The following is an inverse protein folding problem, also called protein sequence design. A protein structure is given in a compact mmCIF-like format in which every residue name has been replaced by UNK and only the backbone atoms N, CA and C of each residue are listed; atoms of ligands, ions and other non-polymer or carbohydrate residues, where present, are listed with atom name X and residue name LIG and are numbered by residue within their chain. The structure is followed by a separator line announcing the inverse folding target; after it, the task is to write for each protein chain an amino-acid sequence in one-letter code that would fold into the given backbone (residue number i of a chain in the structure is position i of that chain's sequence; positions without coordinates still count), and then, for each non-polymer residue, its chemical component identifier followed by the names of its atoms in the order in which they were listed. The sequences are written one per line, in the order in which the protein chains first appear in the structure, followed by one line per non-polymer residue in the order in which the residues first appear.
data_IF_522484419371
#
_entry.id   IF_522484419371
#
_cell.length_a   1.000
_cell.length_b   1.000
_cell.length_c   1.000
_cell.angle_alpha   90.00
_cell.angle_beta   90.00
_cell.angle_gamma   90.00
#
_symmetry.space_group_name_H-M   'P 1'
#
loop_
_entity.id
_entity.type
_entity.pdbx_description
1 polymer ?
#
# COMPACT_ATOMS: atom_id res chain seq x y z
N UNK A 1 -64.77 19.33 2.55
CA UNK A 1 -63.71 19.09 3.04
C UNK A 1 -63.02 19.13 1.54
N UNK A 2 -62.07 19.88 1.29
CA UNK A 2 -61.41 19.98 0.45
C UNK A 2 -59.52 19.56 1.00
N UNK A 3 -59.69 18.16 -0.12
CA UNK A 3 -58.31 17.85 -0.21
C UNK A 3 -57.30 18.58 -0.57
N UNK A 4 -56.28 18.57 0.47
CA UNK A 4 -54.79 19.64 0.25
C UNK A 4 -53.44 18.59 -0.72
N UNK A 5 -54.34 17.65 -1.67
CA UNK A 5 -53.29 17.14 -2.27
C UNK A 5 -52.10 17.89 -2.63
N UNK A 6 -50.71 17.98 -1.98
CA UNK A 6 -49.64 17.91 -2.25
C UNK A 6 -49.09 17.93 -3.56
N UNK A 7 -48.81 19.16 -4.21
CA UNK A 7 -48.56 19.13 -5.30
C UNK A 7 -47.59 18.14 -5.63
N UNK A 8 -47.46 17.20 -6.95
CA UNK A 8 -46.59 16.32 -7.59
C UNK A 8 -45.48 17.15 -7.65
N UNK A 9 -44.98 18.10 -8.10
CA UNK A 9 -43.40 18.74 -8.09
C UNK A 9 -42.93 18.49 -6.93
N UNK A 10 -43.87 19.25 -6.01
CA UNK A 10 -42.68 19.05 -4.58
C UNK A 10 -42.24 17.54 -4.00
N UNK A 11 -43.06 16.73 -4.02
CA UNK A 11 -42.77 14.83 -3.48
C UNK A 11 -41.82 14.64 -4.63
N UNK A 12 -41.83 15.27 -6.48
CA UNK A 12 -40.89 14.57 -7.05
C UNK A 12 -39.27 15.88 -6.88
N UNK A 13 -39.18 17.16 -6.40
CA UNK A 13 -38.05 17.27 -5.45
C UNK A 13 -37.34 17.21 -4.29
N UNK A 14 -38.10 16.67 -3.00
CA UNK A 14 -37.94 15.31 -2.64
C UNK A 14 -37.20 14.87 -2.89
N UNK A 15 -37.90 13.57 -3.47
CA UNK A 15 -37.15 12.74 -3.95
C UNK A 15 -35.34 12.66 -5.07
N UNK A 16 -35.78 13.60 -5.55
CA UNK A 16 -33.93 14.31 -6.28
C UNK A 16 -33.24 14.53 -5.10
N UNK A 17 -34.13 15.42 -4.33
CA UNK A 17 -32.52 15.78 -3.38
C UNK A 17 -32.57 14.58 -2.45
N UNK A 18 -33.07 13.70 -1.84
CA UNK A 18 -32.93 12.34 -1.61
C UNK A 18 -32.09 11.39 -1.91
N UNK A 19 -32.09 11.44 -3.67
CA UNK A 19 -30.97 10.37 -4.49
C UNK A 19 -29.91 11.31 -4.64
N UNK A 20 -29.79 12.77 -4.71
CA UNK A 20 -28.82 13.87 -4.68
C UNK A 20 -27.91 13.80 -3.50
N UNK A 21 -28.83 13.62 -2.41
CA UNK A 21 -28.05 13.31 -0.52
C UNK A 21 -27.19 11.96 -0.51
N UNK A 22 -28.44 10.73 -0.69
CA UNK A 22 -28.06 9.82 -1.12
C UNK A 22 -26.30 9.52 -1.55
N UNK A 23 -26.51 9.98 -3.36
CA UNK A 23 -25.63 10.08 -3.99
C UNK A 23 -24.15 10.74 -3.42
N UNK A 24 -24.13 11.89 -3.16
CA UNK A 24 -23.38 12.80 -1.90
C UNK A 24 -22.91 12.31 -1.22
N UNK A 25 -23.66 11.24 -0.04
CA UNK A 25 -23.11 10.62 1.24
C UNK A 25 -22.30 9.26 0.69
N UNK A 26 -22.92 8.18 -0.32
CA UNK A 26 -22.21 7.63 -1.08
C UNK A 26 -19.99 7.94 -1.85
N UNK A 27 -20.55 8.69 -2.56
CA UNK A 27 -19.38 9.48 -2.70
C UNK A 27 -18.24 9.79 -1.65
N UNK A 28 -18.67 10.23 -0.56
CA UNK A 28 -17.92 10.94 0.69
C UNK A 28 -17.57 9.37 1.18
N UNK A 29 -18.31 8.23 1.17
CA UNK A 29 -17.97 6.92 2.04
C UNK A 29 -17.19 5.84 0.87
N UNK A 30 -17.07 6.38 -0.10
CA UNK A 30 -16.16 5.89 -1.49
C UNK A 30 -15.17 6.56 -1.87
N UNK A 31 -14.93 7.93 -1.47
CA UNK A 31 -14.32 8.91 -2.14
C UNK A 31 -12.85 7.95 -2.04
N UNK A 32 -11.98 7.40 -2.58
CA UNK A 32 -10.59 7.08 -2.82
C UNK A 32 -9.55 8.40 -2.52
N UNK A 33 -8.89 8.42 -1.20
CA UNK A 33 -8.19 9.42 -1.66
C UNK A 33 -7.83 10.19 -2.56
N UNK A 34 -8.19 10.88 -2.84
CA UNK A 34 -7.50 11.88 -4.50
C UNK A 34 -5.86 11.70 -4.39
N UNK A 35 -5.42 11.39 -5.00
CA UNK A 35 -4.26 10.88 -5.32
C UNK A 35 -3.36 12.22 -5.41
N UNK A 36 -2.91 11.66 -3.96
CA UNK A 36 -1.96 13.21 -3.01
C UNK A 36 -0.82 12.40 -2.36
N UNK A 37 0.34 12.71 -2.08
CA UNK A 37 1.32 12.34 -0.90
C UNK A 37 0.49 13.08 0.41
N UNK A 38 -0.41 11.62 0.77
CA UNK A 38 -1.20 12.09 1.85
C UNK A 38 0.48 12.47 3.21
N UNK A 39 0.50 13.92 3.50
CA UNK A 39 1.23 13.93 4.52
C UNK A 39 0.15 13.72 5.91
N UNK A 40 0.87 12.81 6.31
CA UNK A 40 -0.10 12.07 7.10
C UNK A 40 0.64 11.97 8.99
N UNK A 41 0.10 12.88 10.16
CA UNK A 41 0.68 12.68 11.13
C UNK A 41 0.73 11.27 11.59
N UNK A 42 1.41 10.06 11.50
CA UNK A 42 0.92 8.66 11.82
C UNK A 42 1.99 8.22 12.65
N UNK A 43 1.30 7.48 13.95
CA UNK A 43 2.56 6.73 15.01
C UNK A 43 3.74 5.93 13.82
N UNK A 44 4.34 6.02 15.11
CA UNK A 44 5.68 4.73 14.29
C UNK A 44 5.42 3.40 14.32
N UNK A 45 5.79 2.86 12.75
CA UNK A 45 5.00 1.54 12.85
C UNK A 45 5.23 0.66 13.80
N UNK A 46 4.84 -0.29 13.69
CA UNK A 46 4.69 -1.21 14.25
C UNK A 46 5.46 -1.87 13.96
N UNK A 47 6.04 -3.75 14.45
CA UNK A 47 7.46 -3.81 13.86
C UNK A 47 6.51 -5.41 13.75
N UNK A 48 6.62 -5.71 12.59
CA UNK A 48 6.06 -7.11 11.93
C UNK A 48 7.18 -7.90 11.31
N UNK A 49 6.72 -9.25 11.63
CA UNK A 49 7.31 -10.53 10.65
C UNK A 49 6.70 -11.19 9.51
N UNK A 50 7.41 -11.53 8.06
CA UNK A 50 6.55 -12.38 7.22
C UNK A 50 7.75 -13.21 6.60
N UNK A 51 7.34 -14.46 6.06
CA UNK A 51 8.02 -14.53 5.14
C UNK A 51 8.23 -14.51 3.38
N UNK A 52 9.26 -14.31 3.61
CA UNK A 52 9.99 -13.98 1.82
C UNK A 52 9.40 -14.91 0.50
N UNK A 53 9.67 -14.48 -0.53
CA UNK A 53 9.94 -15.80 -1.57
C UNK A 53 11.04 -16.93 -1.42
N UNK A 54 11.97 -16.51 -1.09
CA UNK A 54 13.25 -17.77 -0.30
C UNK A 54 12.51 -18.66 0.94
N UNK A 55 11.53 -18.26 1.46
CA UNK A 55 11.14 -18.84 2.60
C UNK A 55 11.92 -18.54 3.85
N UNK A 56 12.55 -17.40 3.81
CA UNK A 56 13.49 -16.37 5.55
C UNK A 56 12.37 -15.64 5.85
N UNK A 57 12.77 -15.15 7.44
CA UNK A 57 11.85 -13.75 7.84
C UNK A 57 12.28 -12.83 7.33
N UNK A 58 11.43 -11.85 6.71
CA UNK A 58 11.66 -10.60 6.34
C UNK A 58 10.50 -9.81 8.04
N UNK A 59 11.49 -9.11 8.32
CA UNK A 59 11.39 -8.61 10.00
C UNK A 59 11.76 -6.63 9.37
N UNK A 60 10.20 -6.18 9.70
CA UNK A 60 10.77 -4.92 9.27
C UNK A 60 11.63 -4.24 10.32
N UNK A 61 11.61 -4.65 11.84
CA UNK A 61 12.66 -3.95 12.58
C UNK A 61 14.29 -4.06 11.86
N UNK A 62 14.78 -5.04 10.52
CA UNK A 62 15.45 -5.23 9.77
C UNK A 62 15.94 -3.93 8.70
N UNK A 63 15.05 -3.31 8.69
CA UNK A 63 14.92 -1.89 7.73
C UNK A 63 14.99 -0.58 8.52
N UNK A 64 14.89 -0.73 9.65
CA UNK A 64 15.34 0.60 10.79
C UNK A 64 16.71 1.36 9.63
N UNK A 65 16.82 2.42 9.24
CA UNK A 65 17.90 3.02 8.51
C UNK A 65 18.21 2.88 7.24
N UNK A 66 17.00 2.34 6.63
CA UNK A 66 16.77 2.46 5.21
C UNK A 66 15.49 2.62 5.09
N UNK A 67 15.34 3.24 3.55
CA UNK A 67 14.39 4.01 3.12
C UNK A 67 13.75 2.35 2.47
N UNK A 68 12.12 2.16 2.23
CA UNK A 68 11.39 1.09 1.63
C UNK A 68 10.09 1.46 1.67
N UNK A 69 9.64 0.72 1.14
CA UNK A 69 8.08 0.77 0.54
C UNK A 69 7.68 -0.65 0.57
N UNK A 70 6.37 -0.55 0.90
CA UNK A 70 5.17 -1.43 0.95
C UNK A 70 4.12 -1.32 -0.15
N UNK A 71 3.70 -2.73 -0.92
CA UNK A 71 2.45 -2.39 -1.43
C UNK A 71 1.75 -3.54 -1.37
N UNK A 72 0.19 -3.89 -1.90
CA UNK A 72 0.05 -5.22 -2.13
C UNK A 72 -0.32 -6.11 -3.30
N UNK A 73 -0.41 -6.95 -3.33
CA UNK A 73 -0.74 -7.95 -4.68
C UNK A 73 -1.10 -9.33 -4.30
N UNK A 74 -1.36 -10.34 -5.54
CA UNK A 74 -1.90 -11.34 -5.60
C UNK A 74 -1.25 -12.02 -7.10
N UNK A 75 -0.91 -13.22 -6.90
CA UNK A 75 -0.18 -13.48 -8.04
C UNK A 75 -1.06 -14.03 -9.34
N UNK A 76 -2.39 -14.32 -8.82
CA UNK A 76 -3.49 -14.79 -9.94
C UNK A 76 -4.57 -13.57 -10.48
N UNK A 77 -4.07 -12.19 -10.19
CA UNK A 77 -4.76 -10.90 -10.40
C UNK A 77 -4.97 -11.06 -11.73
N UNK A 78 -6.51 -11.25 -12.18
CA UNK A 78 -6.61 -10.81 -13.82
C UNK A 78 -5.90 -9.47 -14.38
N UNK A 79 -6.00 -8.18 -13.57
CA UNK A 79 -6.01 -7.04 -14.22
C UNK A 79 -4.96 -5.68 -12.97
N UNK A 80 -5.11 -5.73 -12.18
CA UNK A 80 -4.56 -4.00 -11.43
C UNK A 80 -3.32 -4.67 -11.23
N UNK A 81 -2.85 -5.89 -10.39
CA UNK A 81 -1.66 -5.72 -10.24
C UNK A 81 -0.59 -6.35 -10.94
N UNK A 82 -0.46 -6.55 -12.32
CA UNK A 82 0.26 -6.62 -13.27
C UNK A 82 0.62 -5.13 -13.50
N UNK A 83 -0.10 -4.64 -13.74
CA UNK A 83 0.87 -2.76 -14.14
C UNK A 83 1.12 -2.36 -12.57
N UNK A 84 0.69 -2.43 -11.67
CA UNK A 84 1.19 -2.02 -10.28
C UNK A 84 2.82 -2.45 -10.26
N UNK A 85 2.63 -3.93 -10.37
CA UNK A 85 3.82 -4.42 -10.47
C UNK A 85 5.23 -4.05 -11.47
N UNK A 86 4.54 -3.92 -12.77
CA UNK A 86 5.02 -3.24 -13.93
C UNK A 86 5.92 -1.83 -13.71
N UNK A 87 4.87 -1.02 -12.82
CA UNK A 87 4.98 0.44 -12.39
C UNK A 87 6.43 0.05 -11.35
N UNK A 88 6.40 -0.35 -10.47
CA UNK A 88 7.08 -1.13 -9.02
C UNK A 88 8.24 -1.35 -10.54
N UNK A 89 8.33 -2.87 -11.14
CA UNK A 89 9.64 -2.48 -11.47
C UNK A 89 10.54 -1.79 -12.32
N UNK A 90 9.91 -0.69 -13.09
CA UNK A 90 10.10 0.55 -13.50
C UNK A 90 10.81 1.14 -12.58
N UNK A 91 10.19 1.73 -11.66
CA UNK A 91 10.89 2.35 -10.16
C UNK A 91 12.35 1.17 -10.39
N UNK A 92 12.43 0.52 -10.02
CA UNK A 92 13.52 -0.69 -9.15
C UNK A 92 14.53 -0.67 -10.76
N UNK A 93 14.41 -0.06 -11.73
CA UNK A 93 15.63 0.64 -12.63
C UNK A 93 16.18 2.12 -12.67
N UNK A 94 15.32 2.74 -11.85
CA UNK A 94 16.24 3.88 -11.73
C UNK A 94 17.34 4.15 -10.22
N UNK A 95 18.54 4.42 -11.37
CA UNK A 95 19.81 4.56 -10.31
C UNK A 95 19.55 5.40 -8.98
N UNK A 96 18.66 6.37 -9.32
CA UNK A 96 18.68 7.17 -7.86
C UNK A 96 17.81 6.50 -6.51
N UNK A 97 17.05 5.46 -6.84
CA UNK A 97 16.23 4.74 -6.07
C UNK A 97 16.96 3.17 -6.16
N UNK A 98 18.26 3.20 -6.26
CA UNK A 98 19.17 1.95 -6.17
C UNK A 98 19.03 1.32 -4.78
N UNK A 99 19.19 2.16 -3.37
CA UNK A 99 19.18 2.19 -1.90
C UNK A 99 17.69 2.03 -1.39
N UNK A 100 16.68 1.87 -2.24
CA UNK A 100 15.93 1.64 -1.71
C UNK A 100 15.02 0.33 -1.58
N UNK A 101 14.66 -0.22 -0.50
CA UNK A 101 13.96 -1.79 -0.62
C UNK A 101 12.55 -1.60 -0.93
N UNK A 102 11.81 -2.95 -1.40
CA UNK A 102 10.63 -2.94 -2.36
C UNK A 102 10.08 -4.02 -1.38
N UNK A 103 8.67 -3.84 -0.74
CA UNK A 103 8.25 -5.53 -0.56
C UNK A 103 6.82 -5.74 -0.68
N UNK A 104 6.66 -6.46 -1.56
CA UNK A 104 5.21 -6.79 -2.19
C UNK A 104 4.68 -7.56 -1.29
N UNK A 105 3.61 -7.57 -0.58
CA UNK A 105 2.88 -8.43 0.17
C UNK A 105 1.54 -8.97 -0.26
N UNK A 106 1.70 -10.65 -0.25
CA UNK A 106 0.47 -11.32 -0.71
C UNK A 106 -1.11 -10.73 0.03
N UNK A 107 -1.72 -11.00 -0.79
CA UNK A 107 -3.35 -11.11 0.19
C UNK A 107 -4.18 -12.42 -0.39
N UNK A 108 -3.37 -12.84 -1.01
CA UNK A 108 -3.83 -14.77 -1.74
C UNK A 108 -2.75 -15.81 -0.95
N UNK A 109 -3.11 -15.67 0.68
CA UNK A 109 -2.01 -16.60 1.30
C UNK A 109 -2.29 -17.87 0.91
N UNK A 110 -3.26 -18.43 0.12
CA UNK A 110 -3.82 -19.88 0.10
C UNK A 110 -3.12 -19.93 -1.30
N UNK A 111 -3.09 -19.77 -2.52
CA UNK A 111 -2.30 -19.60 -3.78
C UNK A 111 -0.92 -19.61 -3.36
N UNK A 112 -0.91 -18.06 -2.95
CA UNK A 112 0.85 -17.53 -3.36
C UNK A 112 1.92 -18.32 -1.92
N UNK A 113 2.16 -19.55 -2.66
CA UNK A 113 3.13 -20.09 -1.34
C UNK A 113 4.49 -20.01 -2.22
N UNK A 114 5.42 -19.98 -1.01
CA UNK A 114 6.79 -19.65 -1.10
C UNK A 114 7.15 -20.07 -2.80
N UNK A 115 7.00 -21.18 -3.05
CA UNK A 115 7.40 -21.36 -5.26
C UNK A 115 7.07 -20.65 -5.60
N UNK A 116 5.65 -20.13 -5.91
CA UNK A 116 4.45 -19.26 -6.54
C UNK A 116 5.37 -17.81 -6.26
N UNK A 117 5.67 -17.33 -5.66
CA UNK A 117 5.79 -15.99 -5.25
C UNK A 117 7.61 -16.09 -5.57
N UNK A 118 8.72 -17.27 -5.90
CA UNK A 118 9.41 -17.16 -6.08
C UNK A 118 8.90 -17.04 -7.72
N UNK A 119 8.78 -17.77 -8.37
CA UNK A 119 8.83 -18.09 -9.49
C UNK A 119 8.09 -16.41 -9.89
N UNK A 120 6.61 -16.07 -9.60
CA UNK A 120 6.53 -14.53 -9.86
C UNK A 120 7.27 -13.70 -10.05
N UNK A 121 8.34 -13.76 -9.10
CA UNK A 121 9.50 -12.28 -9.37
C UNK A 121 10.49 -13.11 -9.52
N UNK A 122 10.77 -13.89 -10.48
CA UNK A 122 11.32 -14.79 -11.47
C UNK A 122 11.14 -14.32 -13.13
N UNK A 123 9.37 -14.04 -13.01
CA UNK A 123 8.99 -13.67 -14.15
C UNK A 123 8.68 -12.20 -14.29
N UNK A 124 8.81 -11.50 -13.17
CA UNK A 124 8.89 -9.80 -13.37
C UNK A 124 10.58 -9.95 -13.58
N UNK A 125 11.52 -10.56 -13.48
CA UNK A 125 12.82 -10.40 -13.53
C UNK A 125 13.42 -9.58 -12.45
N UNK A 126 12.39 -9.20 -10.97
CA UNK A 126 12.53 -8.97 -10.33
C UNK A 126 14.23 -9.01 -9.32
N UNK A 127 14.98 -7.76 -9.08
CA UNK A 127 16.14 -7.91 -8.07
C UNK A 127 15.88 -8.54 -6.86
N UNK A 128 16.00 -9.25 -6.64
CA UNK A 128 15.78 -10.54 -5.01
C UNK A 128 16.66 -9.75 -4.19
N UNK A 129 17.81 -9.24 -4.52
CA UNK A 129 18.56 -8.80 -3.29
C UNK A 129 17.98 -7.29 -2.54
N UNK A 130 17.14 -6.62 -3.36
CA UNK A 130 16.69 -5.72 -2.65
C UNK A 130 14.64 -5.49 -2.96
N UNK A 131 14.02 -6.43 -4.01
CA UNK A 131 12.64 -6.60 -3.80
C UNK A 131 12.14 -7.76 -2.94
N UNK A 132 11.56 -7.72 -1.99
CA UNK A 132 10.44 -9.03 -1.23
C UNK A 132 9.34 -9.03 -1.69
N UNK A 133 9.05 -10.11 -2.10
CA UNK A 133 7.77 -11.31 -1.80
C UNK A 133 6.98 -11.76 -1.24
N UNK A 134 6.39 -11.26 -0.15
CA UNK A 134 6.36 -11.73 1.07
C UNK A 134 4.63 -12.04 1.46
N UNK A 135 4.26 -13.44 2.18
CA UNK A 135 3.15 -13.62 2.88
C UNK A 135 3.42 -14.15 4.41
N UNK A 136 2.10 -14.39 4.59
CA UNK A 136 1.62 -14.61 5.85
C UNK A 136 0.17 -15.66 5.73
N UNK A 137 0.51 -17.26 6.56
CA UNK A 137 -0.38 -17.83 5.87
C UNK A 137 -2.07 -17.23 7.30
N UNK A 138 -2.01 -16.15 7.83
CA UNK A 138 -2.93 -15.67 8.31
C UNK A 138 -3.41 -14.79 7.70
N UNK A 139 -4.44 -14.44 7.12
CA UNK A 139 -5.20 -13.56 6.06
C UNK A 139 -5.55 -12.25 6.91
N UNK A 140 -5.64 -12.72 8.49
CA UNK A 140 -5.88 -11.46 9.29
C UNK A 140 -5.55 -10.51 9.51
N UNK A 141 -3.88 -11.60 9.90
CA UNK A 141 -3.01 -10.75 10.36
C UNK A 141 -2.39 -9.79 8.99
N UNK A 142 -2.56 -10.33 7.67
CA UNK A 142 -2.13 -9.40 6.31
C UNK A 142 -3.44 -8.38 6.26
N UNK A 143 -4.19 -8.42 6.88
CA UNK A 143 -5.54 -7.60 6.84
C UNK A 143 -5.42 -6.28 8.25
N UNK A 144 -4.66 -6.70 9.14
CA UNK A 144 -4.47 -5.59 10.62
C UNK A 144 -2.93 -4.70 10.01
N UNK A 145 -1.67 -5.85 9.59
CA UNK A 145 -1.38 -5.19 8.62
C UNK A 145 -1.13 -3.81 7.67
N UNK A 146 -2.26 -4.27 6.75
CA UNK A 146 -2.54 -2.82 5.92
C UNK A 146 -3.51 -1.88 6.38
N UNK A 147 -4.32 -2.23 7.66
CA UNK A 147 -5.05 -1.13 8.13
C UNK A 147 -4.42 -0.48 8.90
N UNK A 148 -3.93 -1.08 10.14
CA UNK A 148 -3.44 -0.30 11.37
C UNK A 148 -1.83 -0.52 11.32
N UNK A 149 -1.16 -0.48 10.56
CA UNK A 149 0.58 -0.68 10.65
C UNK A 149 1.04 -0.29 9.48
N UNK A 150 0.45 -0.08 8.50
CA UNK A 150 0.59 0.65 6.75
C UNK A 150 -0.21 1.30 6.32
N UNK A 151 -1.27 1.59 7.32
CA UNK A 151 -2.18 2.61 6.72
C UNK A 151 -2.88 2.51 5.54
N UNK A 152 -2.96 1.52 4.99
CA UNK A 152 -3.60 1.45 3.69
C UNK A 152 -4.92 0.72 3.93
N UNK A 153 -5.92 1.59 4.33
CA UNK A 153 -6.77 0.77 3.93
C UNK A 153 -7.57 -0.32 2.83
N UNK A 154 -8.87 -1.01 2.38
CA UNK A 154 -9.26 -1.71 1.48
C UNK A 154 -8.46 -2.63 1.24
N UNK A 155 -7.94 -3.49 2.15
CA UNK A 155 -7.05 -5.10 1.52
C UNK A 155 -8.05 -5.95 1.78
N UNK A 156 -9.21 -6.70 1.26
CA UNK A 156 -9.52 -7.95 1.76
C UNK A 156 -8.80 -9.39 0.82
N UNK A 157 -9.32 -10.55 0.66
CA UNK A 157 -9.18 -11.52 0.25
C UNK A 157 -9.31 -11.38 -1.14
N UNK A 158 -8.09 -12.25 -1.71
CA UNK A 158 -7.74 -11.47 -3.68
C UNK A 158 -8.07 -10.07 -3.94
N UNK A 159 -8.48 -9.17 -3.06
CA UNK A 159 -8.70 -7.61 -3.29
C UNK A 159 -7.37 -6.81 -2.45
N UNK A 160 -6.95 -5.75 -3.51
CA UNK A 160 -5.97 -4.84 -2.62
C UNK A 160 -6.35 -3.50 -3.65
N UNK A 161 -6.03 -2.19 -2.55
CA UNK A 161 -5.48 -1.12 -3.10
C UNK A 161 -4.47 -0.95 -4.42
N UNK A 162 -4.34 0.03 -5.27
CA UNK A 162 -3.58 0.83 -5.91
C UNK A 162 -2.00 1.34 -5.16
N UNK A 163 -2.01 1.25 -3.61
CA UNK A 163 -1.46 2.42 -3.26
C UNK A 163 -0.15 1.42 -3.33
N UNK A 164 1.13 2.50 -3.04
CA UNK A 164 2.45 1.64 -2.21
C UNK A 164 2.66 2.99 -0.97
N UNK A 165 2.86 2.63 -0.30
CA UNK A 165 3.66 3.19 1.13
C UNK A 165 4.92 3.31 1.37
N UNK A 166 5.38 4.23 1.35
CA UNK A 166 6.90 5.13 1.76
C UNK A 166 6.79 4.85 3.34
N UNK A 167 8.01 4.06 3.86
CA UNK A 167 8.40 4.40 5.18
C UNK A 167 9.69 4.80 4.85
N UNK A 168 9.95 5.61 5.75
CA UNK A 168 11.61 6.52 5.76
C UNK A 168 12.67 5.02 6.87
N UNK A 169 13.73 6.07 6.75
CA UNK A 169 14.91 5.72 7.38
C UNK A 169 14.41 5.73 9.39
N UNK A 170 13.88 6.40 9.71
CA UNK A 170 13.38 6.35 11.28
C UNK A 170 12.35 4.75 11.39
N UNK A 171 11.69 4.62 10.22
CA UNK A 171 10.53 3.54 10.16
C UNK A 171 9.41 4.19 10.70
N UNK A 172 9.25 5.49 10.01
CA UNK A 172 8.03 6.02 10.10
C UNK A 172 7.59 6.23 8.24
N UNK A 173 6.26 6.46 8.49
CA UNK A 173 5.39 6.35 7.21
C UNK A 173 5.69 7.36 6.43
N UNK A 174 6.56 8.09 5.66
CA UNK A 174 6.06 9.20 5.04
C UNK A 174 5.65 9.42 4.53
N UNK A 175 4.79 8.93 3.49
CA UNK A 175 3.65 9.25 2.35
C UNK A 175 3.16 7.73 1.91
N UNK A 176 1.87 7.99 1.07
CA UNK A 176 1.74 6.88 -0.18
C UNK A 176 1.39 7.65 -1.21
N UNK A 177 1.13 6.65 -2.63
CA UNK A 177 1.13 7.23 -3.65
C UNK A 177 0.49 6.36 -4.15
N UNK A 178 -0.80 6.54 -5.32
CA UNK A 178 -1.03 5.55 -6.05
C UNK A 178 0.26 4.88 -7.34
N UNK A 179 0.52 3.80 -7.46
CA UNK A 179 1.01 3.05 -8.22
C UNK A 179 0.85 3.25 -9.79
N UNK A 180 -0.85 3.58 -9.75
CA UNK A 180 -1.57 3.56 -10.81
C UNK A 180 -1.21 4.63 -11.58
N UNK A 181 -1.31 5.94 -11.15
CA UNK A 181 -1.18 7.07 -11.53
C UNK A 181 0.32 7.68 -11.80
N UNK A 182 0.50 8.11 -13.28
CA UNK A 182 1.65 8.49 -13.57
C UNK A 182 2.22 9.93 -12.77
N UNK A 183 1.35 10.70 -12.50
CA UNK A 183 1.57 11.56 -11.95
C UNK A 183 1.57 11.76 -10.38
N UNK A 184 1.37 10.88 -9.82
CA UNK A 184 1.27 10.05 -8.57
C UNK A 184 2.94 9.15 -8.35
N UNK A 185 3.26 8.46 -9.48
CA UNK A 185 4.46 8.42 -9.41
C UNK A 185 5.62 8.92 -9.34
N UNK A 186 5.43 9.91 -9.96
CA UNK A 186 6.29 11.28 -9.90
C UNK A 186 6.36 12.06 -8.64
N UNK A 187 5.32 11.95 -8.04
CA UNK A 187 5.63 12.34 -6.31
C UNK A 187 6.61 11.22 -5.49
N UNK A 188 5.64 10.22 -5.75
CA UNK A 188 6.29 8.65 -5.25
C UNK A 188 8.27 8.91 -5.48
N UNK A 189 8.22 9.48 -6.39
CA UNK A 189 10.02 9.58 -7.00
C UNK A 189 10.53 10.14 -6.18
N UNK A 190 10.37 11.57 -6.27
CA UNK A 190 10.61 13.06 -5.06
C UNK A 190 10.51 12.79 -4.14
N UNK A 191 9.14 12.00 -3.19
CA UNK A 191 9.47 11.39 -1.50
C UNK A 191 10.48 10.38 -1.69
N UNK A 192 10.30 9.51 -1.75
CA UNK A 192 11.52 8.52 -2.12
C UNK A 192 13.43 9.44 -2.08
N UNK A 193 13.20 10.05 -3.04
CA UNK A 193 14.79 11.26 -2.61
C UNK A 193 14.72 11.92 -1.85
N UNK A 194 13.90 12.77 -1.20
CA UNK A 194 13.89 13.15 -0.13
C UNK A 194 14.39 12.14 0.95
N UNK A 195 13.57 11.07 1.10
CA UNK A 195 13.77 9.92 2.33
C UNK A 195 15.01 9.80 2.35
N UNK A 196 15.77 8.92 0.73
CA UNK A 196 17.10 8.70 1.08
C UNK A 196 17.99 9.77 1.14
N UNK A 197 18.03 11.29 0.64
CA UNK A 197 18.77 12.49 0.77
C UNK A 197 18.79 13.11 3.33
N UNK A 198 17.31 12.39 3.36
CA UNK A 198 17.43 12.78 5.01
C UNK A 198 18.61 11.71 5.74
N UNK A 199 19.47 12.71 6.51
CA UNK A 199 20.64 12.01 7.62
C UNK A 199 19.87 11.62 8.70
N UNK A 200 19.80 10.20 9.22
CA UNK A 200 19.46 9.98 10.48
C UNK A 200 20.33 9.44 11.13
N UNK A 201 20.61 9.74 12.43
CA UNK A 201 21.26 9.43 13.23
C UNK A 201 20.76 8.55 13.94
N UNK A 202 21.05 6.94 13.66
CA UNK A 202 20.30 5.86 13.97
C UNK A 202 21.64 5.10 14.90
N UNK A 203 20.94 5.07 16.40
CA UNK A 203 21.64 4.87 17.27
C UNK A 203 21.93 3.42 17.19
N UNK A 204 23.77 3.17 16.64
CA UNK A 204 24.38 2.14 16.88
C UNK A 204 23.85 1.05 18.38
N UNK A 205 23.03 -0.05 17.98
CA UNK A 205 22.88 -1.13 18.88
C UNK A 205 24.11 -1.47 19.20
N UNK A 206 24.49 -1.42 20.12
CA UNK A 206 25.80 -2.04 20.62
C UNK A 206 25.58 -3.01 20.87
N UNK A 207 25.88 -4.50 20.07
CA UNK A 207 25.49 -5.59 20.54
C UNK A 207 26.15 -5.53 21.82
N UNK A 208 25.38 -5.35 23.14
CA UNK A 208 25.79 -6.39 24.72
C UNK A 208 26.05 -7.60 24.68
N UNK A 209 27.01 -8.35 24.24
CA UNK A 209 27.61 -9.86 24.62
C UNK A 209 27.51 -10.03 26.03
N UNK A 210 26.53 -10.40 26.32
CA UNK A 210 26.49 -11.69 27.73
C UNK A 210 26.24 -12.58 27.75
#
# INVERSE_FOLDING_TARGET
MKSSALPYWLTFAVALAALYGGFKFYQVDHAQPSGGIVDVDLPPLDEFELIDQSGKPFRSADMKGKVWVASFFYSTCPSSCARLNANIKYLTTLDELADVTWVSITVDPETDSVPVLRAYAENLNADLSRWHFCRCDDFAYIKRLSEDVLAIGGVAYKSHNDYVVIIDKKGEIAGLFNGYSPDDLDKGVALLKKCLAEKVDVPHRTAEAT
#
